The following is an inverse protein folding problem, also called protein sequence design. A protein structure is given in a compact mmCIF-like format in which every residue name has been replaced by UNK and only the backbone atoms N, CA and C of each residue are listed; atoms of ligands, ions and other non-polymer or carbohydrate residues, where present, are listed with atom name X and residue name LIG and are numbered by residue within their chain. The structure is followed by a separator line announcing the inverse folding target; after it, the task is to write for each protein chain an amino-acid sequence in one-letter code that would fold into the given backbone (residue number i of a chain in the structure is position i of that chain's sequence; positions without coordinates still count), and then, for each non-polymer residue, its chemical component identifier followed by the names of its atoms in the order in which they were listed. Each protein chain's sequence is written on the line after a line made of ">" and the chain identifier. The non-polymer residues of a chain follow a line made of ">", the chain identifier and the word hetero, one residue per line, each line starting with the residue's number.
data_IF_162339638721
#
_entry.id   IF_162339638721
#
_cell.length_a   1.000
_cell.length_b   1.000
_cell.length_c   1.000
_cell.angle_alpha   90.00
_cell.angle_beta   90.00
_cell.angle_gamma   90.00
#
_symmetry.space_group_name_H-M   'P 1'
#
loop_
_entity.id
_entity.type
_entity.pdbx_description
1 polymer ?
#
# COMPACT_ATOMS: atom_id res chain seq x y z
N UNK A 1 3.70 -7.25 -25.07
CA UNK A 1 3.04 -6.90 -23.12
C UNK A 1 2.60 -4.87 -23.18
N UNK A 2 0.95 -4.95 -23.54
CA UNK A 2 0.27 -3.67 -23.74
C UNK A 2 0.13 -2.87 -22.80
N UNK A 3 0.85 -1.75 -22.42
CA UNK A 3 1.50 -0.77 -21.38
C UNK A 3 0.03 0.77 -21.51
N UNK A 4 -0.63 0.42 -22.19
CA UNK A 4 -1.85 1.07 -22.20
C UNK A 4 -2.83 0.77 -21.31
N UNK A 5 -2.58 1.22 -19.78
CA UNK A 5 -3.66 0.65 -18.97
C UNK A 5 -4.98 1.89 -18.61
N UNK A 6 -5.29 3.15 -19.10
CA UNK A 6 -6.16 3.79 -19.28
C UNK A 6 -6.07 5.05 -21.03
N UNK A 7 -7.29 5.25 -21.02
CA UNK A 7 -7.46 5.94 -22.32
C UNK A 7 -6.91 7.52 -22.47
N UNK A 8 -7.01 7.94 -21.23
CA UNK A 8 -6.87 9.20 -21.45
C UNK A 8 -5.44 9.69 -20.26
N UNK A 9 -4.77 9.95 -21.00
CA UNK A 9 -3.56 10.61 -19.44
C UNK A 9 -4.43 11.14 -18.59
N UNK A 10 -5.73 12.28 -18.37
CA UNK A 10 -6.04 12.82 -17.42
C UNK A 10 -6.97 12.38 -16.66
N UNK A 11 -7.43 11.09 -17.34
CA UNK A 11 -8.39 10.34 -16.84
C UNK A 11 -8.19 9.14 -15.43
N UNK A 12 -8.92 8.88 -14.68
CA UNK A 12 -8.46 8.09 -13.62
C UNK A 12 -9.40 6.39 -14.44
N UNK A 13 -8.39 5.46 -14.56
CA UNK A 13 -9.02 3.98 -14.58
C UNK A 13 -8.22 2.92 -13.69
N UNK A 14 -9.08 2.57 -12.77
CA UNK A 14 -8.05 1.47 -11.87
C UNK A 14 -7.59 0.38 -12.98
N UNK A 15 -6.76 -0.11 -13.39
CA UNK A 15 -5.69 -1.13 -13.93
C UNK A 15 -6.27 -2.33 -13.41
N UNK A 16 -6.88 -3.34 -14.18
CA UNK A 16 -7.23 -4.86 -13.81
C UNK A 16 -5.41 -5.38 -13.64
N UNK A 17 -5.85 -5.98 -12.55
CA UNK A 17 -4.47 -6.54 -11.90
C UNK A 17 -4.80 -7.72 -11.00
N UNK A 18 -3.84 -8.94 -10.96
CA UNK A 18 -3.62 -10.07 -10.26
C UNK A 18 -4.00 -9.34 -8.78
N UNK A 19 -4.57 -9.84 -8.06
CA UNK A 19 -4.48 -10.04 -6.62
C UNK A 19 -3.87 -10.70 -5.78
N UNK A 20 -3.01 -10.46 -4.71
CA UNK A 20 -1.59 -10.72 -3.99
C UNK A 20 -1.88 -10.23 -3.02
N UNK A 21 -1.62 -11.43 -2.26
CA UNK A 21 -1.95 -11.25 -0.37
C UNK A 21 -0.34 -10.75 0.44
N UNK A 22 -0.36 -9.76 1.09
CA UNK A 22 0.41 -9.29 1.69
C UNK A 22 -0.19 -9.65 3.32
N UNK A 23 0.60 -10.56 3.74
CA UNK A 23 -0.28 -11.22 5.11
C UNK A 23 -1.84 -11.18 4.54
N UNK A 24 -2.23 -10.80 5.99
CA UNK A 24 -4.32 -10.83 5.55
C UNK A 24 -4.83 -9.85 4.49
N UNK A 25 -3.59 -9.02 4.00
CA UNK A 25 -3.94 -7.76 3.18
C UNK A 25 -4.21 -8.38 2.03
N UNK A 26 -5.44 -8.02 1.19
CA UNK A 26 -5.66 -8.30 -0.14
C UNK A 26 -5.05 -7.63 -1.44
N UNK A 27 -3.96 -7.32 -2.24
CA UNK A 27 -3.54 -6.16 -2.98
C UNK A 27 -4.10 -6.56 -4.53
N UNK A 28 -4.82 -5.32 -5.08
CA UNK A 28 -5.04 -5.40 -6.44
C UNK A 28 -6.34 -5.51 -6.74
N UNK A 29 -6.36 -6.33 -8.19
CA UNK A 29 -7.80 -6.80 -8.58
C UNK A 29 -8.91 -6.00 -8.21
N UNK A 30 -9.98 -6.47 -7.50
CA UNK A 30 -11.28 -5.61 -7.12
C UNK A 30 -11.11 -4.77 -5.64
N UNK A 31 -10.43 -5.02 -4.77
CA UNK A 31 -10.37 -5.11 -3.56
C UNK A 31 -9.86 -2.83 -3.38
N UNK A 32 -10.12 -2.59 -2.04
CA UNK A 32 -10.10 -1.30 -2.40
C UNK A 32 -8.24 -0.76 -2.14
N UNK A 33 -8.09 0.20 -2.17
CA UNK A 33 -6.47 0.70 -2.60
C UNK A 33 -6.16 0.77 -0.75
N UNK A 34 -4.85 -0.33 -0.89
CA UNK A 34 -4.68 -0.49 0.44
C UNK A 34 -3.46 0.88 0.92
N UNK A 35 -3.98 1.47 2.23
CA UNK A 35 -3.24 2.46 2.59
C UNK A 35 -1.81 2.38 3.15
N UNK A 36 -0.35 3.06 2.55
CA UNK A 36 0.75 2.67 3.37
C UNK A 36 1.39 3.64 3.66
N UNK A 37 2.69 3.62 4.67
CA UNK A 37 3.45 4.18 5.12
C UNK A 37 4.99 3.43 5.45
N UNK A 38 6.00 4.61 5.74
CA UNK A 38 7.07 3.77 5.82
C UNK A 38 7.24 4.91 6.93
N UNK A 39 8.15 4.00 8.20
CA UNK A 39 9.21 4.58 9.75
C UNK A 39 10.19 5.26 9.40
N UNK A 40 10.63 5.97 10.03
CA UNK A 40 11.88 6.99 9.59
C UNK A 40 12.66 7.15 10.57
N UNK A 41 12.31 6.12 11.74
CA UNK A 41 13.39 5.93 13.20
C UNK A 41 14.49 4.69 12.63
N UNK A 42 15.50 5.16 12.90
CA UNK A 42 16.45 3.98 12.39
C UNK A 42 16.17 2.47 12.92
N UNK A 43 16.39 1.56 12.12
CA UNK A 43 15.92 0.53 12.05
C UNK A 43 16.06 -0.44 13.22
N UNK A 44 17.99 -0.03 13.67
CA UNK A 44 18.24 -0.52 14.69
C UNK A 44 17.81 -0.50 15.87
N UNK A 45 16.95 0.29 16.12
CA UNK A 45 16.26 1.18 17.15
C UNK A 45 15.02 0.12 17.17
N UNK A 46 14.99 -1.19 17.65
CA UNK A 46 13.92 -2.09 17.94
C UNK A 46 12.50 -0.86 18.66
N UNK A 47 12.83 -0.12 19.41
CA UNK A 47 11.41 0.49 20.60
C UNK A 47 11.13 1.63 19.85
N UNK A 48 11.79 2.57 19.20
CA UNK A 48 11.37 3.18 18.38
C UNK A 48 10.69 2.97 17.04
N UNK A 49 11.15 2.21 16.06
CA UNK A 49 10.40 1.64 15.21
C UNK A 49 9.50 1.08 15.36
N UNK A 50 8.86 0.63 16.88
CA UNK A 50 8.00 -0.27 17.31
C UNK A 50 6.78 0.56 17.05
N UNK A 51 7.34 1.74 18.22
CA UNK A 51 5.78 2.77 18.57
C UNK A 51 5.61 3.28 17.20
N UNK A 52 6.57 4.12 16.42
CA UNK A 52 5.96 4.38 14.99
C UNK A 52 5.04 3.48 14.00
N UNK A 53 5.05 2.21 14.31
CA UNK A 53 4.86 1.07 13.26
C UNK A 53 3.05 1.41 13.84
N UNK A 54 3.09 1.38 15.62
CA UNK A 54 1.58 1.37 16.26
C UNK A 54 1.06 3.01 15.86
N UNK A 55 1.80 3.43 15.61
CA UNK A 55 1.65 5.25 15.69
C UNK A 55 0.91 5.32 13.71
N UNK A 56 1.48 4.54 13.30
CA UNK A 56 1.11 4.69 11.57
C UNK A 56 0.07 3.76 11.21
N UNK A 57 -0.22 2.38 12.07
CA UNK A 57 -1.49 1.80 12.21
C UNK A 57 -2.75 2.19 12.59
N UNK A 58 -2.44 3.28 13.65
CA UNK A 58 -4.04 4.08 14.75
C UNK A 58 -4.09 5.41 13.36
N UNK A 59 -3.21 5.69 12.41
CA UNK A 59 -3.60 7.02 11.56
C UNK A 59 -4.20 6.47 10.37
N UNK A 60 -4.33 5.03 10.16
CA UNK A 60 -5.16 3.91 9.42
C UNK A 60 -3.99 3.29 7.84
N UNK A 61 -2.74 3.17 8.29
CA UNK A 61 -2.19 2.34 7.50
C UNK A 61 -2.14 0.84 7.49
N UNK A 62 -2.46 0.04 6.35
CA UNK A 62 -2.65 -1.20 6.48
C UNK A 62 -1.33 -2.18 6.06
#
# INVERSE_FOLDING_TARGET
>A
MNFRYNQTPFGYQRRKTKVVKVGDVPVGGNNPIAIQSMINTDTTDTKGSVKQILELERAGCE
#
